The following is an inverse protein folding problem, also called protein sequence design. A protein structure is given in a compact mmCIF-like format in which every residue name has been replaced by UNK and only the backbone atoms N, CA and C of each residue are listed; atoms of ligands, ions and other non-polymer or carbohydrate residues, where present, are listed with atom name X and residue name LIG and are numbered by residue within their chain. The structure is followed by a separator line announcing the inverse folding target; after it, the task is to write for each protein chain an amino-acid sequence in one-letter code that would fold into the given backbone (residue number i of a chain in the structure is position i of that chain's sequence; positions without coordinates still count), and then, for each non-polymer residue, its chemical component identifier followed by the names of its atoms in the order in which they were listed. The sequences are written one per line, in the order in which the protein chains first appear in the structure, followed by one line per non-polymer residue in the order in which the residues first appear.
data_IF_049515496466
#
_entry.id   IF_049515496466
#
_cell.length_a   1.000
_cell.length_b   1.000
_cell.length_c   1.000
_cell.angle_alpha   90.00
_cell.angle_beta   90.00
_cell.angle_gamma   90.00
#
_symmetry.space_group_name_H-M   'P 1'
#
loop_
_entity.id
_entity.type
_entity.pdbx_description
1 polymer ?
#
# COMPACT_ATOMS: atom_id res chain seq x y z
N UNK A 1 5.91 19.63 22.52
CA UNK A 1 6.35 18.53 23.01
C UNK A 1 5.94 18.33 21.41
N UNK A 2 6.98 17.31 21.03
CA UNK A 2 8.51 17.01 21.71
C UNK A 2 8.72 15.91 20.18
N UNK A 3 8.70 16.40 19.22
CA UNK A 3 9.48 15.50 18.34
C UNK A 3 9.24 13.88 17.71
N UNK A 4 8.24 13.28 18.60
CA UNK A 4 7.96 11.83 18.44
C UNK A 4 6.62 11.78 17.95
N UNK A 5 6.20 10.16 17.26
CA UNK A 5 5.30 9.62 16.59
C UNK A 5 5.05 9.12 17.70
N UNK A 6 3.33 9.28 18.08
CA UNK A 6 3.05 7.84 18.67
C UNK A 6 3.07 6.75 17.61
N UNK A 7 3.48 5.23 18.19
CA UNK A 7 3.56 4.31 17.68
C UNK A 7 2.06 3.57 18.25
N UNK A 8 1.99 2.58 16.93
CA UNK A 8 0.27 2.23 17.13
C UNK A 8 0.85 0.52 16.63
N UNK A 9 0.48 -0.98 16.78
CA UNK A 9 0.56 -1.98 16.35
C UNK A 9 -0.19 -2.49 15.19
N UNK A 10 -1.37 -1.44 15.21
CA UNK A 10 -2.56 -1.43 14.00
C UNK A 10 -2.85 0.00 13.90
N UNK A 11 -3.44 -0.22 12.06
CA UNK A 11 -3.59 1.26 11.72
C UNK A 11 -5.04 1.57 12.04
N UNK A 12 -5.61 0.62 12.43
CA UNK A 12 -7.23 0.55 12.96
C UNK A 12 -7.26 0.93 14.71
N UNK A 13 -6.47 0.86 15.20
CA UNK A 13 -6.17 1.95 16.58
C UNK A 13 -5.21 3.10 16.43
N UNK A 14 -4.39 3.19 15.39
CA UNK A 14 -4.50 4.65 15.05
C UNK A 14 -5.42 5.62 14.71
N UNK A 15 -6.45 5.23 13.97
CA UNK A 15 -7.71 5.85 13.20
C UNK A 15 -8.56 6.01 14.53
N UNK A 16 -8.61 5.32 14.97
CA UNK A 16 -9.65 5.48 16.06
C UNK A 16 -8.71 6.29 17.19
N UNK A 17 -7.80 6.37 17.48
CA UNK A 17 -7.17 7.53 17.95
C UNK A 17 -7.36 9.13 17.00
N UNK A 18 -7.00 8.95 16.08
CA UNK A 18 -7.24 10.49 15.72
C UNK A 18 -8.89 10.53 15.40
N UNK A 19 -9.68 9.10 15.11
CA UNK A 19 -11.28 9.71 15.30
C UNK A 19 -11.89 10.45 17.04
N UNK A 20 -11.03 10.34 17.89
CA UNK A 20 -11.22 10.78 19.25
C UNK A 20 -10.82 11.80 19.37
N UNK A 21 -9.48 12.50 18.81
CA UNK A 21 -8.55 13.40 18.70
C UNK A 21 -7.92 13.30 19.41
N UNK A 22 -7.11 12.27 19.72
CA UNK A 22 -6.48 12.03 20.81
C UNK A 22 -4.64 11.93 19.86
N UNK A 23 -4.51 12.42 18.83
CA UNK A 23 -3.43 12.07 17.45
C UNK A 23 -4.05 13.65 16.19
N UNK A 24 -3.61 14.27 16.32
CA UNK A 24 -3.87 15.47 14.92
C UNK A 24 -4.17 14.69 13.14
N UNK A 25 -2.95 14.15 13.07
CA UNK A 25 -2.83 13.58 11.94
C UNK A 25 -1.97 12.01 12.24
N UNK A 26 -2.31 11.35 10.82
CA UNK A 26 -1.94 9.91 10.47
C UNK A 26 -1.03 9.76 10.11
N UNK A 27 0.23 9.30 9.82
CA UNK A 27 1.34 9.21 8.70
C UNK A 27 0.80 7.29 8.16
N UNK A 28 0.46 7.19 6.82
CA UNK A 28 -0.05 5.63 6.69
C UNK A 28 0.01 5.72 5.34
N UNK A 29 0.52 4.84 4.66
CA UNK A 29 0.24 4.51 3.28
C UNK A 29 -0.98 4.76 2.55
N UNK A 30 -1.17 5.25 1.56
CA UNK A 30 -2.40 6.06 0.78
C UNK A 30 -3.20 4.92 0.27
N UNK A 31 -2.87 4.05 -0.40
CA UNK A 31 -3.53 2.76 -0.64
C UNK A 31 -4.40 2.18 0.24
N UNK A 32 -4.03 1.79 1.59
CA UNK A 32 -4.50 1.48 2.83
C UNK A 32 -5.94 2.58 2.85
N UNK A 33 -4.78 3.64 3.12
CA UNK A 33 -6.47 4.81 3.88
C UNK A 33 -7.22 4.87 2.65
N UNK A 34 -7.08 4.88 1.66
CA UNK A 34 -8.00 5.21 0.60
C UNK A 34 -9.11 3.92 0.75
N UNK A 35 -8.64 2.67 0.95
CA UNK A 35 -9.42 1.29 0.67
C UNK A 35 -9.88 1.71 1.98
N UNK A 36 -9.45 1.51 3.33
CA UNK A 36 -10.18 1.81 4.57
C UNK A 36 -11.58 2.72 4.67
N UNK A 37 -10.78 4.29 4.36
CA UNK A 37 -12.26 4.73 4.50
C UNK A 37 -13.17 4.55 4.00
N UNK A 38 -13.27 4.44 2.53
CA UNK A 38 -14.42 4.36 1.46
C UNK A 38 -15.24 3.16 2.00
N UNK A 39 -14.21 1.99 2.63
CA UNK A 39 -15.09 0.92 2.87
C UNK A 39 -15.82 0.85 4.46
N UNK A 40 -15.56 1.92 5.29
CA UNK A 40 -16.51 2.28 6.67
C UNK A 40 -17.44 3.61 6.08
N UNK A 41 -17.04 4.25 5.28
CA UNK A 41 -17.83 4.89 4.28
C UNK A 41 -18.16 6.14 5.24
N UNK A 42 -16.91 6.31 5.54
CA UNK A 42 -15.90 7.70 6.63
C UNK A 42 -15.10 8.57 5.64
N UNK A 43 -14.93 8.25 4.60
CA UNK A 43 -14.02 9.21 3.62
C UNK A 43 -13.91 10.90 3.54
N UNK A 44 -15.40 11.15 3.54
CA UNK A 44 -15.62 12.92 3.51
C UNK A 44 -15.59 13.56 5.08
N UNK A 45 -14.87 12.39 5.96
CA UNK A 45 -14.57 12.79 7.12
C UNK A 45 -13.13 13.13 7.72
N UNK A 46 -12.46 13.17 6.80
CA UNK A 46 -10.96 12.80 6.54
C UNK A 46 -10.56 13.65 5.48
N UNK A 47 -9.15 14.46 5.37
CA UNK A 47 -8.49 15.33 4.66
C UNK A 47 -7.03 14.28 4.54
N UNK A 48 -6.98 14.03 3.07
CA UNK A 48 -5.33 13.34 3.02
C UNK A 48 -4.47 14.43 2.03
N UNK A 49 -3.61 14.43 3.15
CA UNK A 49 -2.43 15.28 2.44
C UNK A 49 -1.22 14.86 1.55
N UNK A 50 -0.14 15.28 0.61
CA UNK A 50 0.85 14.69 0.96
C UNK A 50 1.71 14.76 1.77
N UNK A 51 2.71 13.58 2.12
CA UNK A 51 3.45 13.74 3.16
C UNK A 51 4.90 14.44 2.37
N UNK A 52 4.60 14.71 1.63
CA UNK A 52 6.75 15.27 0.87
C UNK A 52 7.49 14.23 0.92
N UNK A 53 7.39 13.13 1.30
CA UNK A 53 8.20 11.63 0.95
C UNK A 53 8.48 11.25 -0.11
N UNK A 54 9.31 10.44 -0.79
CA UNK A 54 9.40 10.15 -2.30
C UNK A 54 8.43 8.85 -2.28
N UNK A 55 8.07 8.43 -3.56
CA UNK A 55 7.17 7.53 -3.55
C UNK A 55 7.70 6.40 -3.36
N UNK A 56 7.19 5.25 -2.88
CA UNK A 56 7.34 3.69 -2.40
C UNK A 56 7.13 2.80 -3.59
N UNK A 57 7.82 1.86 -3.55
CA UNK A 57 6.70 0.39 -4.65
C UNK A 57 7.18 -0.66 -3.54
N UNK A 58 6.07 -1.31 -3.56
CA UNK A 58 5.60 -2.73 -2.58
C UNK A 58 6.55 -3.33 -3.24
N UNK A 59 7.29 -4.89 -2.50
CA UNK A 59 7.73 -5.66 -2.95
C UNK A 59 7.55 -7.10 -1.99
N UNK A 60 7.98 -8.23 -2.29
CA UNK A 60 7.53 -9.37 -1.31
C UNK A 60 8.90 -9.62 -1.11
N UNK A 61 9.24 -9.54 0.42
CA UNK A 61 10.54 -9.96 1.17
C UNK A 61 10.70 -11.08 0.95
N UNK A 62 11.88 -11.26 0.40
CA UNK A 62 12.79 -12.67 0.70
C UNK A 62 13.86 -12.71 1.64
N UNK A 63 14.56 -14.11 1.93
CA UNK A 63 15.95 -14.08 2.86
C UNK A 63 16.89 -13.96 1.73
N UNK A 64 17.98 -12.97 2.13
CA UNK A 64 19.12 -12.73 0.93
C UNK A 64 19.81 -13.75 0.25
N UNK A 65 19.86 -15.17 0.73
CA UNK A 65 20.36 -16.64 -0.13
C UNK A 65 19.10 -16.76 -0.64
N UNK A 66 18.22 -16.76 -0.80
CA UNK A 66 16.96 -17.55 -1.59
C UNK A 66 16.86 -16.85 -3.00
N UNK A 67 17.54 -17.14 -4.14
CA UNK A 67 17.93 -16.60 -5.10
C UNK A 67 16.92 -16.81 -5.95
N UNK A 68 16.78 -18.55 -5.95
CA UNK A 68 15.81 -19.51 -6.72
C UNK A 68 14.27 -18.73 -6.36
N UNK A 69 13.71 -18.69 -5.04
CA UNK A 69 12.52 -18.24 -4.61
C UNK A 69 12.71 -16.39 -5.47
N UNK A 70 13.49 -15.97 -5.61
CA UNK A 70 13.36 -14.13 -5.75
C UNK A 70 13.06 -14.66 -7.23
N UNK A 71 13.89 -15.52 -7.99
CA UNK A 71 13.49 -15.45 -9.87
C UNK A 71 12.00 -16.07 -9.89
N UNK A 72 11.95 -17.24 -9.13
CA UNK A 72 10.64 -17.66 -9.29
C UNK A 72 9.75 -16.39 -9.01
N UNK A 73 9.40 -16.17 -8.27
CA UNK A 73 8.40 -14.75 -8.05
C UNK A 73 8.22 -13.85 -9.23
N UNK A 74 9.81 -13.09 -9.07
CA UNK A 74 9.38 -12.27 -10.12
C UNK A 74 9.06 -12.61 -11.55
N UNK A 75 9.29 -14.20 -12.03
CA UNK A 75 8.87 -14.37 -13.25
C UNK A 75 7.68 -15.18 -13.62
N UNK A 76 6.80 -15.14 -12.36
CA UNK A 76 5.69 -15.39 -11.88
C UNK A 76 4.83 -13.98 -12.19
N UNK A 77 5.38 -13.21 -11.09
CA UNK A 77 4.84 -12.08 -11.48
C UNK A 77 4.58 -11.24 -13.46
N UNK A 78 5.74 -11.36 -13.98
CA UNK A 78 5.15 -11.28 -15.14
C UNK A 78 4.69 -11.93 -16.16
N UNK A 79 4.22 -13.55 -15.77
CA UNK A 79 3.61 -14.29 -16.12
C UNK A 79 2.10 -14.04 -16.03
N UNK A 80 1.87 -13.76 -14.63
CA UNK A 80 0.38 -13.13 -14.52
C UNK A 80 0.04 -11.87 -14.83
N UNK A 81 1.01 -10.68 -15.15
CA UNK A 81 0.61 -9.95 -15.94
C UNK A 81 0.39 -10.03 -17.31
N UNK A 82 1.09 -10.77 -17.98
CA UNK A 82 1.08 -11.52 -19.42
C UNK A 82 0.06 -11.67 -19.78
N UNK A 83 -0.64 -13.12 -18.33
CA UNK A 83 -2.22 -13.44 -18.53
C UNK A 83 -3.22 -12.75 -18.45
N UNK A 84 -3.05 -11.45 -17.77
CA UNK A 84 -4.54 -10.45 -17.90
C UNK A 84 -4.74 -10.55 -16.17
N UNK A 85 -4.29 -11.29 -15.82
CA UNK A 85 -4.14 -12.10 -14.01
C UNK A 85 -4.60 -10.89 -13.54
N UNK A 86 -3.19 -10.46 -13.18
CA UNK A 86 -2.50 -8.97 -12.50
C UNK A 86 -3.80 -8.01 -12.36
N UNK A 87 -3.84 -7.60 -13.84
CA UNK A 87 -4.54 -6.79 -14.03
C UNK A 87 -6.29 -6.93 -13.79
N UNK A 88 -6.85 -8.39 -13.80
CA UNK A 88 -8.27 -8.59 -12.91
C UNK A 88 -7.93 -8.82 -11.44
N UNK A 89 -7.01 -8.45 -10.65
CA UNK A 89 -6.73 -8.36 -9.32
C UNK A 89 -7.13 -6.92 -8.84
N UNK A 90 -6.14 -6.00 -9.67
CA UNK A 90 -5.65 -4.69 -9.67
C UNK A 90 -6.87 -4.39 -10.05
N UNK A 91 -7.90 -4.43 -10.75
CA UNK A 91 -9.36 -3.61 -11.06
C UNK A 91 -10.04 -3.64 -10.43
N UNK A 92 -10.20 -5.36 -9.23
CA UNK A 92 -11.04 -5.93 -8.22
C UNK A 92 -10.82 -4.88 -7.51
N UNK A 93 -9.49 -4.39 -7.01
CA UNK A 93 -9.44 -4.00 -5.41
C UNK A 93 -9.21 -2.28 -5.52
N UNK A 94 -8.36 -2.00 -6.99
CA UNK A 94 -8.47 -0.18 -7.28
C UNK A 94 -8.88 0.56 -8.25
N UNK A 95 -9.81 -0.19 -9.16
CA UNK A 95 -10.20 0.13 -10.40
C UNK A 95 -9.29 0.41 -11.18
N UNK A 96 -8.46 0.23 -10.89
CA UNK A 96 -7.17 0.84 -12.23
C UNK A 96 -6.04 -0.11 -12.02
N UNK A 97 -4.86 0.12 -13.28
CA UNK A 97 -3.62 -0.95 -13.13
C UNK A 97 -2.83 -0.34 -12.61
N UNK A 98 -2.28 -1.36 -11.72
CA UNK A 98 -1.16 -0.51 -10.44
C UNK A 98 0.19 -1.27 -11.03
N UNK A 99 0.14 -1.96 -12.02
CA UNK A 99 1.23 -2.86 -12.61
C UNK A 99 2.35 -1.76 -12.74
N UNK A 100 3.46 -1.75 -11.94
CA UNK A 100 5.07 -1.08 -12.44
C UNK A 100 5.60 -1.26 -13.95
N UNK A 101 6.43 -0.99 -14.50
CA UNK A 101 7.51 -1.25 -15.59
C UNK A 101 7.72 -2.86 -15.30
N UNK A 102 8.55 -3.13 -13.83
CA UNK A 102 8.77 -4.00 -13.52
C UNK A 102 7.83 -5.82 -13.87
N UNK A 103 7.10 -5.76 -13.27
CA UNK A 103 6.04 -6.55 -13.75
C UNK A 103 5.63 -6.50 -15.15
N UNK A 104 5.70 -5.60 -15.65
CA UNK A 104 4.57 -5.39 -17.32
C UNK A 104 6.21 -5.99 -17.97
N UNK A 105 7.85 -6.34 -17.36
CA UNK A 105 8.40 -7.02 -17.70
C UNK A 105 9.10 -5.67 -19.41
N UNK A 106 8.87 -4.90 -19.19
CA UNK A 106 9.50 -3.47 -19.42
C UNK A 106 10.44 -2.65 -19.26
N UNK A 107 12.10 -3.77 -19.27
CA UNK A 107 13.09 -3.15 -19.04
C UNK A 107 13.85 -2.01 -20.08
#
# INVERSE_FOLDING_TARGET
KGGDADQYQSVNEAIIDLKNDRIDALLIDRVYADYYLTTEGIADEYDTIPSGFESESFAVGVRPADKKLLEALNEAFKELYQEGIFQQISQKWFGEDVATPEVKGQE
#
